data_IF_389663834376
#
_entry.id   IF_389663834376
#
_cell.length_a   1.000
_cell.length_b   1.000
_cell.length_c   1.000
_cell.angle_alpha   90.00
_cell.angle_beta   90.00
_cell.angle_gamma   90.00
#
_symmetry.space_group_name_H-M   'P 1'
#
loop_
_entity.id
_entity.type
_entity.pdbx_description
1 polymer ?
#
# COMPACT_ATOMS: atom_id res chain seq x y z
N UNK A 1 16.73 -1.88 4.17
CA UNK A 1 15.87 -3.39 4.36
C UNK A 1 15.66 -3.38 2.78
N UNK A 2 14.63 -4.42 2.45
CA UNK A 2 14.12 -5.07 1.42
C UNK A 2 12.87 -4.63 1.57
N UNK A 3 12.74 -3.82 0.14
CA UNK A 3 11.25 -2.94 -0.07
C UNK A 3 9.99 -4.64 -0.60
N UNK A 4 8.78 -4.19 -0.32
CA UNK A 4 7.89 -5.15 -0.66
C UNK A 4 6.58 -4.22 -0.91
N UNK A 5 5.69 -5.48 -1.93
CA UNK A 5 4.37 -4.49 -2.38
C UNK A 5 3.44 -4.58 -1.27
N UNK A 6 2.96 -3.90 -0.45
CA UNK A 6 1.51 -3.75 0.62
C UNK A 6 0.41 -3.16 -0.68
N UNK A 7 -0.62 -3.52 -0.01
CA UNK A 7 -2.40 -3.20 -0.15
C UNK A 7 -2.42 -2.02 0.95
N UNK A 8 -2.95 -0.94 1.54
CA UNK A 8 -3.07 -0.16 2.46
C UNK A 8 -4.29 -0.01 1.84
N UNK A 9 -5.24 -0.25 2.94
CA UNK A 9 -6.11 -0.10 2.69
C UNK A 9 -6.96 1.23 4.22
N UNK A 10 -7.55 2.02 4.14
CA UNK A 10 -8.15 3.71 4.15
C UNK A 10 -9.21 3.57 4.84
N UNK A 11 -10.09 4.10 5.93
CA UNK A 11 -11.49 3.90 5.97
C UNK A 11 -12.64 4.37 5.19
N UNK A 12 -12.28 5.76 4.45
CA UNK A 12 -12.86 6.47 3.88
C UNK A 12 -12.25 5.81 1.93
N UNK A 13 -12.40 7.30 1.36
CA UNK A 13 -11.64 7.41 -0.26
C UNK A 13 -12.32 6.41 -1.52
N UNK A 14 -13.57 5.39 -1.09
CA UNK A 14 -14.14 5.23 -1.72
C UNK A 14 -15.13 6.21 -3.81
N UNK A 15 -14.58 5.23 -4.75
CA UNK A 15 -14.93 6.14 -5.65
C UNK A 15 -15.52 5.34 -6.46
N UNK A 16 -16.40 5.48 -7.35
CA UNK A 16 -17.18 4.36 -8.25
C UNK A 16 -16.92 5.21 -9.83
N UNK A 17 -16.24 6.66 -10.04
CA UNK A 17 -15.86 6.95 -11.16
C UNK A 17 -14.83 7.97 -11.38
N UNK A 18 -13.99 8.27 -10.19
CA UNK A 18 -12.45 8.14 -9.89
C UNK A 18 -11.61 7.49 -9.69
N UNK A 19 -10.56 7.80 -9.33
CA UNK A 19 -8.94 7.71 -7.91
C UNK A 19 -10.32 7.15 -7.33
N UNK A 20 -9.93 5.44 -7.01
CA UNK A 20 -10.51 5.19 -5.53
C UNK A 20 -9.53 5.48 -4.34
N UNK A 21 -9.50 6.24 -3.73
CA UNK A 21 -8.10 6.05 -2.54
C UNK A 21 -8.46 5.15 -1.43
N UNK A 22 -9.36 4.03 -1.44
CA UNK A 22 -9.70 3.57 -0.45
C UNK A 22 -9.03 2.35 -0.20
N UNK A 23 -8.44 1.54 -1.24
CA UNK A 23 -7.00 0.66 -1.79
C UNK A 23 -6.36 1.47 -2.53
N UNK A 24 -5.02 1.33 -1.61
CA UNK A 24 -3.73 1.93 -2.17
C UNK A 24 -2.67 0.45 -2.40
N UNK A 25 -2.16 0.79 -3.47
CA UNK A 25 -0.52 -0.42 -3.15
C UNK A 25 0.44 0.29 -3.27
N UNK A 26 1.34 -0.05 -1.96
CA UNK A 26 2.70 0.76 -1.77
C UNK A 26 3.58 -0.15 -1.69
N UNK A 27 4.66 0.24 -1.99
CA UNK A 27 6.00 0.02 -2.25
C UNK A 27 7.31 0.28 -1.01
N UNK A 28 6.98 -0.66 0.15
CA UNK A 28 7.84 -0.44 1.30
C UNK A 28 8.58 -0.91 2.06
N UNK A 29 9.57 -0.68 3.03
CA UNK A 29 10.02 -1.61 3.91
C UNK A 29 9.30 -2.20 5.14
N UNK A 30 8.26 -1.70 5.65
CA UNK A 30 7.28 -1.73 6.53
C UNK A 30 6.10 -1.75 6.27
N UNK A 31 4.85 -2.20 7.17
CA UNK A 31 3.81 -1.89 7.02
C UNK A 31 3.22 -0.37 7.26
N UNK A 32 4.39 -0.08 8.57
CA UNK A 32 4.08 1.34 9.01
C UNK A 32 4.84 2.60 8.38
N UNK A 33 4.96 2.06 7.25
CA UNK A 33 6.49 2.97 6.10
C UNK A 33 4.93 3.14 4.99
N UNK A 34 4.70 1.57 4.59
CA UNK A 34 3.76 1.95 3.82
C UNK A 34 2.25 2.99 3.98
N UNK A 35 2.09 2.65 5.29
CA UNK A 35 0.64 3.82 5.77
C UNK A 35 1.22 5.49 5.87
N UNK A 36 2.75 5.32 6.47
CA UNK A 36 2.70 6.58 6.23
C UNK A 36 2.80 7.31 5.04
N UNK A 37 3.61 6.67 3.73
CA UNK A 37 3.51 6.97 2.61
C UNK A 37 1.92 7.45 2.16
N UNK A 38 1.07 6.84 2.21
CA UNK A 38 -0.61 6.96 1.91
C UNK A 38 -1.12 8.07 2.55
N UNK A 39 -0.89 8.33 3.80
CA UNK A 39 -1.70 9.23 4.81
C UNK A 39 -0.91 10.60 4.25
N UNK A 40 0.70 10.61 4.08
CA UNK A 40 1.58 11.97 3.96
C UNK A 40 0.53 12.22 2.74
N UNK A 41 0.53 11.31 1.36
CA UNK A 41 -0.08 12.02 0.12
C UNK A 41 -1.45 12.45 0.24
N UNK A 42 -2.12 12.27 0.69
CA UNK A 42 -3.80 12.25 1.15
C UNK A 42 -3.80 14.12 2.12
N UNK A 43 -2.78 14.02 2.84
CA UNK A 43 -2.73 14.85 3.93
C UNK A 43 -2.37 15.85 2.81
N UNK A 44 -0.88 16.08 2.43
CA UNK A 44 -0.40 17.22 0.94
C UNK A 44 -1.38 17.24 0.33
N UNK A 45 -2.50 16.87 -0.11
CA UNK A 45 -3.40 16.84 -1.22
C UNK A 45 -4.54 17.31 -0.76
N UNK A 46 -4.97 17.15 0.27
CA UNK A 46 -6.31 17.48 1.31
C UNK A 46 -7.42 16.86 0.64
N UNK A 47 -7.20 15.54 0.53
CA UNK A 47 -7.72 14.38 0.25
C UNK A 47 -8.45 13.59 1.39
N UNK A 48 -9.98 13.42 0.96
CA UNK A 48 -10.71 12.96 2.41
C UNK A 48 -11.01 13.87 3.54
N UNK A 49 -12.01 13.21 4.46
CA UNK A 49 -11.88 14.03 5.83
C UNK A 49 -10.89 13.07 6.75
N UNK A 50 -10.35 14.04 7.95
CA UNK A 50 -9.15 12.86 8.78
C UNK A 50 -9.32 11.98 9.11
N UNK A 51 -10.72 11.34 9.37
CA UNK A 51 -11.29 10.35 10.32
C UNK A 51 -11.39 9.68 8.77
N UNK A 52 -11.59 9.58 7.67
CA UNK A 52 -12.07 8.70 6.30
C UNK A 52 -10.26 8.46 6.39
N UNK A 53 -9.17 8.78 6.89
CA UNK A 53 -7.56 8.57 6.27
C UNK A 53 -7.38 7.52 7.47
N UNK A 54 -7.82 7.65 8.35
CA UNK A 54 -7.48 6.53 9.23
C UNK A 54 -7.31 4.62 8.72
N UNK A 55 -6.26 4.36 9.06
CA UNK A 55 -6.04 3.26 8.58
C UNK A 55 -6.89 2.02 8.74
N UNK A 56 -7.66 1.46 8.08
CA UNK A 56 -8.41 0.09 8.00
C UNK A 56 -7.50 -1.22 8.49
N UNK A 57 -6.32 -1.14 7.26
CA UNK A 57 -6.06 -2.58 6.91
C UNK A 57 -4.60 -2.45 6.26
N UNK A 58 -3.85 -3.12 6.52
CA UNK A 58 -2.51 -3.47 5.77
C UNK A 58 -1.66 -4.88 5.02
N UNK A 59 -2.14 -5.32 4.08
CA UNK A 59 -1.72 -6.36 3.32
C UNK A 59 -0.61 -6.44 2.89
N UNK A 60 0.17 -7.45 3.58
CA UNK A 60 1.46 -7.93 2.17
C UNK A 60 0.58 -8.93 1.31
N UNK A 61 1.42 -8.11 -0.22
CA UNK A 61 0.98 -8.62 -1.02
C UNK A 61 2.31 -9.57 -1.93
N UNK A 62 3.00 -8.94 -1.91
CA UNK A 62 4.37 -9.53 -2.25
C UNK A 62 5.83 -9.21 -1.43
N UNK A 63 6.91 -10.08 -0.86
CA UNK A 63 7.90 -10.14 -1.00
C UNK A 63 8.81 -9.55 -1.93
N UNK A 64 10.14 -9.34 -1.95
CA UNK A 64 10.93 -8.94 -3.11
C UNK A 64 11.91 -10.66 -2.75
N UNK A 65 11.28 -11.27 -3.04
CA UNK A 65 11.89 -12.35 -3.25
C UNK A 65 11.36 -13.57 -4.87
N UNK A 66 12.20 -14.13 -5.51
CA UNK A 66 11.36 -14.51 -6.91
C UNK A 66 10.06 -15.40 -6.78
N UNK A 67 9.86 -15.99 -5.11
CA UNK A 67 8.94 -16.74 -4.96
C UNK A 67 7.85 -15.99 -3.47
N UNK A 68 7.62 -15.14 -3.45
CA UNK A 68 6.66 -14.99 -2.53
C UNK A 68 5.75 -15.74 -2.57
N UNK A 69 4.71 -15.18 -1.14
CA UNK A 69 3.97 -15.81 -0.52
C UNK A 69 2.89 -15.80 -1.23
N UNK A 70 2.61 -14.98 -1.58
CA UNK A 70 1.43 -14.93 -2.70
C UNK A 70 1.41 -15.87 -4.12
N UNK A 71 2.55 -16.71 -3.82
CA UNK A 71 2.30 -18.41 -4.45
C UNK A 71 2.43 -17.33 -6.22
N UNK A 72 3.38 -16.28 -6.84
CA UNK A 72 3.39 -15.89 -7.84
C UNK A 72 4.79 -15.90 -8.51
N UNK A 73 5.00 -15.85 -9.66
CA UNK A 73 7.00 -15.72 -9.98
C UNK A 73 7.00 -14.46 -10.00
N UNK A 74 7.78 -13.37 -9.13
CA UNK A 74 7.95 -12.54 -9.27
C UNK A 74 9.36 -12.26 -10.42
N UNK A 75 9.29 -11.01 -10.91
CA UNK A 75 10.64 -10.92 -12.64
C UNK A 75 11.58 -9.53 -11.41
N UNK A 76 12.75 -9.38 -11.86
CA UNK A 76 13.29 -8.40 -11.88
C UNK A 76 14.00 -8.02 -9.89
N UNK A 77 14.29 -9.38 -9.35
CA UNK A 77 14.58 -9.34 -8.17
C UNK A 77 16.11 -10.12 -8.32
N UNK A 78 17.10 -10.11 -7.94
CA UNK A 78 18.13 -10.86 -7.81
C UNK A 78 18.18 -11.73 -7.08
N UNK A 79 18.74 -12.92 -7.75
CA UNK A 79 18.90 -14.10 -6.37
C UNK A 79 19.79 -14.31 -5.99
N UNK A 80 20.16 -13.85 -4.65
CA UNK A 80 20.72 -13.97 -3.53
C UNK A 80 21.30 -15.17 -3.40
#
# INVERSE_FOLDING_TARGET
MTKKLYAVTIRGGHSATGVDYHESFVVAESPNEAYGLVRDFLEERNICFIDERELDSITLLAEASRYPRCKKLLFGVEEI
#
